data_IF_355501373560
#
_entry.id   IF_355501373560
#
_cell.length_a   1.000
_cell.length_b   1.000
_cell.length_c   1.000
_cell.angle_alpha   90.00
_cell.angle_beta   90.00
_cell.angle_gamma   90.00
#
_symmetry.space_group_name_H-M   'P 1'
#
loop_
_entity.id
_entity.type
_entity.pdbx_description
1 polymer ?
#
# COMPACT_ATOMS: atom_id res chain seq x y z
N UNK A 1 21.42 -11.20 23.35
CA UNK A 1 21.37 -10.35 21.37
C UNK A 1 19.91 -10.01 21.45
N UNK A 2 19.34 -8.36 22.11
CA UNK A 2 18.21 -8.30 21.67
C UNK A 2 18.06 -8.15 19.77
N UNK A 3 17.31 -9.00 19.29
CA UNK A 3 16.70 -8.58 18.24
C UNK A 3 16.76 -7.16 17.49
N UNK A 4 17.40 -6.72 16.75
CA UNK A 4 17.25 -5.47 16.45
C UNK A 4 16.11 -4.94 16.02
N UNK A 5 15.28 -3.94 16.42
CA UNK A 5 13.83 -3.71 16.16
C UNK A 5 13.56 -3.67 14.69
N UNK A 6 12.64 -4.45 14.19
CA UNK A 6 12.02 -4.22 12.81
C UNK A 6 11.61 -3.12 12.79
N UNK A 7 12.28 -2.23 12.47
CA UNK A 7 12.12 -1.06 11.85
C UNK A 7 11.40 -1.00 10.66
N UNK A 8 10.11 -0.30 10.54
CA UNK A 8 9.00 -0.19 9.20
C UNK A 8 10.39 1.13 8.30
N UNK A 9 10.30 0.52 7.28
CA UNK A 9 10.53 1.37 6.28
C UNK A 9 10.12 2.00 5.36
N UNK A 10 8.78 1.52 5.20
CA UNK A 10 7.73 2.18 3.91
C UNK A 10 6.43 1.27 4.26
N UNK A 11 5.75 2.02 4.74
CA UNK A 11 4.03 1.95 4.68
C UNK A 11 3.44 2.48 3.41
N UNK A 12 2.68 1.92 2.16
CA UNK A 12 2.22 2.35 1.33
C UNK A 12 0.88 1.79 1.19
N UNK A 13 -0.25 2.11 0.43
CA UNK A 13 -1.01 1.53 0.25
C UNK A 13 -1.29 0.70 -1.13
N UNK A 14 -1.69 -0.28 -1.15
CA UNK A 14 -1.14 -1.78 -1.98
C UNK A 14 -2.61 -2.40 -2.41
N UNK A 15 -2.61 -2.82 -3.32
CA UNK A 15 -3.77 -4.19 -3.98
C UNK A 15 -3.67 -4.98 -3.09
N UNK A 16 -4.22 -5.55 -2.47
CA UNK A 16 -4.55 -6.85 -1.49
C UNK A 16 -4.64 -8.17 -2.99
N UNK A 17 -5.47 -7.90 -3.75
CA UNK A 17 -5.76 -8.59 -4.94
C UNK A 17 -5.67 -7.76 -6.58
N UNK A 18 -4.89 -7.87 -7.47
CA UNK A 18 -5.29 -7.29 -8.38
C UNK A 18 -6.46 -7.15 -9.04
N UNK A 19 -6.96 -5.75 -9.68
CA UNK A 19 -8.04 -5.70 -10.10
C UNK A 19 -8.59 -7.10 -11.07
N UNK A 20 -10.05 -7.52 -10.93
CA UNK A 20 -10.25 -7.98 -12.60
C UNK A 20 -10.15 -7.01 -13.60
N UNK A 21 -9.69 -7.61 -15.05
CA UNK A 21 -10.54 -6.53 -16.34
C UNK A 21 -11.75 -6.56 -15.63
N UNK A 22 -12.42 -5.14 -16.03
CA UNK A 22 -13.49 -4.95 -15.84
C UNK A 22 -14.07 -3.82 -14.48
N UNK A 23 -13.21 -4.41 -13.42
CA UNK A 23 -13.07 -3.89 -11.69
C UNK A 23 -13.07 -2.45 -11.33
N UNK A 24 -13.78 -1.65 -10.77
CA UNK A 24 -13.82 -0.40 -10.47
C UNK A 24 -12.70 -0.46 -9.31
N UNK A 25 -11.63 0.38 -9.35
CA UNK A 25 -10.48 0.64 -8.20
C UNK A 25 -11.01 1.09 -6.81
N UNK A 26 -12.34 1.14 -7.50
CA UNK A 26 -12.62 1.52 -5.82
C UNK A 26 -13.77 0.57 -4.84
N UNK A 27 -13.81 -0.47 -5.88
CA UNK A 27 -14.12 -2.14 -5.23
C UNK A 27 -12.68 -3.11 -4.87
N UNK A 28 -11.82 -2.36 -5.07
CA UNK A 28 -10.61 -3.28 -5.11
C UNK A 28 -10.45 -3.34 -3.67
N UNK A 29 -9.49 -4.52 -3.12
CA UNK A 29 -9.46 -5.05 -2.01
C UNK A 29 -8.25 -4.25 -1.58
N UNK A 30 -8.23 -3.46 -1.03
CA UNK A 30 -6.92 -2.00 -0.56
C UNK A 30 -6.52 -3.03 0.48
N UNK A 31 -5.07 -2.78 0.45
CA UNK A 31 -4.42 -3.06 2.34
C UNK A 31 -2.75 -2.46 2.09
N UNK A 32 -2.51 -2.41 3.49
CA UNK A 32 -1.08 -1.71 3.25
C UNK A 32 0.13 -2.78 3.45
N UNK A 33 1.03 -2.48 2.33
CA UNK A 33 2.44 -3.26 1.94
C UNK A 33 3.51 -2.76 2.91
N UNK A 34 3.67 -3.35 4.88
CA UNK A 34 4.61 -2.69 5.01
C UNK A 34 5.90 -3.62 4.50
N UNK A 35 6.98 -2.41 4.19
CA UNK A 35 8.18 -3.14 3.78
C UNK A 35 9.28 -2.76 5.51
N UNK A 36 9.79 -3.92 5.78
CA UNK A 36 10.61 -3.88 7.42
C UNK A 36 12.01 -4.25 6.64
N UNK A 37 12.74 -3.10 7.35
CA UNK A 37 14.47 -3.21 6.91
C UNK A 37 14.79 -4.05 7.09
N UNK A 38 14.38 -5.65 7.87
CA UNK A 38 14.68 -6.64 7.81
C UNK A 38 14.58 -7.68 6.33
N UNK A 39 14.06 -6.95 5.46
CA UNK A 39 13.05 -7.19 3.91
C UNK A 39 12.41 -8.28 3.99
N UNK A 40 11.69 -8.42 5.02
CA UNK A 40 10.18 -8.56 5.71
C UNK A 40 8.93 -7.37 5.05
N UNK A 41 8.27 -8.09 3.99
CA UNK A 41 7.08 -7.41 3.68
C UNK A 41 6.00 -8.28 4.33
N UNK A 42 5.42 -7.43 4.82
CA UNK A 42 4.06 -7.70 5.11
C UNK A 42 2.75 -7.15 4.99
N UNK A 43 2.25 -7.52 4.33
CA UNK A 43 0.58 -6.92 3.50
C UNK A 43 -0.36 -7.39 4.75
N UNK A 44 -1.10 -6.31 5.07
CA UNK A 44 -2.07 -5.70 6.07
C UNK A 44 -3.47 -5.74 5.32
N UNK A 45 -4.44 -6.35 5.75
CA UNK A 45 -5.57 -6.26 5.01
C UNK A 45 -6.47 -5.01 5.61
N UNK A 46 -6.15 -4.54 6.24
CA UNK A 46 -6.70 -3.40 6.24
C UNK A 46 -7.21 -2.47 5.70
N UNK A 47 -8.15 -1.82 5.24
CA UNK A 47 -8.60 -0.88 3.50
C UNK A 47 -8.27 0.37 4.59
N UNK A 48 -7.15 1.23 3.57
CA UNK A 48 -6.88 2.09 3.29
C UNK A 48 -7.69 3.23 2.95
N UNK A 49 -8.19 4.41 4.02
CA UNK A 49 -9.06 5.75 3.23
C UNK A 49 -8.85 5.95 1.88
N UNK A 50 -9.83 6.34 1.37
CA UNK A 50 -9.67 7.09 0.17
C UNK A 50 -8.34 7.69 0.03
N UNK A 51 -8.90 9.08 0.94
CA UNK A 51 -7.25 10.00 1.41
C UNK A 51 -6.22 9.16 1.29
N UNK A 52 -6.03 8.35 2.22
CA UNK A 52 -4.34 7.36 2.27
C UNK A 52 -3.82 7.07 0.78
N UNK A 53 -5.12 6.37 0.08
CA UNK A 53 -4.99 5.97 -1.46
C UNK A 53 -4.43 6.90 -2.35
N UNK A 54 -5.09 7.97 -2.07
CA UNK A 54 -5.42 9.52 -3.40
C UNK A 54 -3.95 10.26 -2.79
N UNK A 55 -3.35 9.80 -1.83
CA UNK A 55 -2.12 10.27 -0.92
C UNK A 55 -1.19 9.80 -1.22
N UNK A 56 -1.27 8.17 -2.22
CA UNK A 56 -0.26 7.51 -2.01
C UNK A 56 1.09 8.48 -3.45
N UNK A 57 2.20 8.34 -2.63
CA UNK A 57 3.69 8.54 -3.65
C UNK A 57 3.60 8.39 -4.96
N UNK A 58 3.13 7.45 -5.44
CA UNK A 58 3.55 6.52 -6.61
C UNK A 58 2.36 7.31 -7.97
N UNK A 59 1.33 7.78 -7.86
CA UNK A 59 0.60 8.24 -8.97
C UNK A 59 0.24 9.48 -8.53
N UNK A 60 0.56 11.09 -9.36
CA UNK A 60 -0.23 12.06 -9.78
C UNK A 60 0.10 11.82 -10.98
N UNK A 61 -1.57 10.92 -10.92
CA UNK A 61 -1.52 10.77 -12.86
C UNK A 61 -1.84 11.99 -13.31
N UNK A 62 -0.93 12.73 -14.08
CA UNK A 62 -0.59 14.30 -14.60
C UNK A 62 -1.66 15.12 -14.60
N UNK A 63 -2.17 15.75 -13.59
CA UNK A 63 -2.94 16.93 -14.09
C UNK A 63 -2.20 18.03 -15.10
N UNK A 64 -2.28 17.62 -16.37
CA UNK A 64 -1.83 18.36 -17.66
C UNK A 64 -2.53 19.54 -17.15
N UNK A 65 -2.17 20.78 -17.05
CA UNK A 65 -2.99 21.94 -17.15
C UNK A 65 -2.18 23.26 -17.94
#
# INVERSE_FOLDING_TARGET
>A
MPASPRTLISREPWWARPPAPGQDEATCDWGWLEIYSDRTLRFDPTRPTDDEIRNRKGCRVAHDS
#
